data_IF_366365667751
#
_entry.id   IF_366365667751
#
_cell.length_a   1.000
_cell.length_b   1.000
_cell.length_c   1.000
_cell.angle_alpha   90.00
_cell.angle_beta   90.00
_cell.angle_gamma   90.00
#
_symmetry.space_group_name_H-M   'P 1'
#
loop_
_entity.id
_entity.type
_entity.pdbx_description
1 polymer ?
#
# COMPACT_ATOMS: atom_id res chain seq x y z
N UNK A 1 4.78 7.26 -24.62
CA UNK A 1 4.90 8.47 -23.97
C UNK A 1 3.46 8.70 -22.73
N UNK A 2 3.41 8.55 -21.71
CA UNK A 2 2.51 8.28 -20.65
C UNK A 2 2.84 9.67 -19.55
N UNK A 3 2.94 10.36 -20.31
CA UNK A 3 3.23 11.96 -19.15
C UNK A 3 2.61 11.71 -18.18
N UNK A 4 2.48 11.28 -16.88
CA UNK A 4 1.65 11.53 -15.34
C UNK A 4 1.81 13.17 -15.44
N UNK A 5 0.48 13.36 -15.68
CA UNK A 5 0.68 15.26 -15.04
C UNK A 5 0.78 15.68 -13.75
N UNK A 6 1.52 16.27 -13.82
CA UNK A 6 2.02 16.85 -12.09
C UNK A 6 0.87 17.86 -12.01
N UNK A 7 -0.07 17.02 -11.99
CA UNK A 7 -0.99 18.55 -11.21
C UNK A 7 -2.58 17.19 -10.37
N UNK A 8 -2.27 17.03 -9.75
CA UNK A 8 -3.25 17.24 -8.37
C UNK A 8 -2.77 16.69 -7.43
N UNK A 9 -1.79 17.36 -6.82
CA UNK A 9 -1.40 16.99 -5.21
C UNK A 9 -2.70 16.75 -4.58
N UNK A 10 -3.73 15.76 -4.59
CA UNK A 10 -4.88 15.48 -3.35
C UNK A 10 -3.48 14.95 -2.11
N UNK A 11 -3.71 15.69 -1.11
CA UNK A 11 -2.76 15.36 0.05
C UNK A 11 -3.29 14.36 0.56
N UNK A 12 -3.15 13.06 0.02
CA UNK A 12 -3.53 11.89 0.73
C UNK A 12 -3.27 11.76 1.96
N UNK A 13 -4.16 11.26 3.14
CA UNK A 13 -3.69 11.85 4.48
C UNK A 13 -2.74 10.41 4.83
N UNK A 14 -1.94 10.45 5.51
CA UNK A 14 -1.04 9.35 5.62
C UNK A 14 -1.55 8.85 7.10
N UNK A 15 -1.96 9.10 7.58
CA UNK A 15 -2.73 8.27 8.91
C UNK A 15 -3.66 7.47 8.20
N UNK A 16 -4.49 8.03 7.04
CA UNK A 16 -5.38 7.06 6.53
C UNK A 16 -4.75 5.85 5.30
N UNK A 17 -4.19 5.94 4.61
CA UNK A 17 -3.06 5.63 4.07
C UNK A 17 -2.50 4.44 5.05
N UNK A 18 -2.04 4.84 6.13
CA UNK A 18 -1.64 3.64 7.04
C UNK A 18 -2.70 2.55 7.37
N UNK A 19 -3.44 3.25 8.02
CA UNK A 19 -4.39 2.36 8.30
C UNK A 19 -5.35 1.04 6.66
N UNK A 20 -5.34 1.95 5.38
CA UNK A 20 -5.53 1.12 4.36
C UNK A 20 -4.67 0.46 4.35
N UNK A 21 -3.43 0.04 4.58
CA UNK A 21 -2.13 -0.78 4.58
C UNK A 21 -2.61 -1.45 5.64
N UNK A 22 -2.82 -1.28 6.84
CA UNK A 22 -2.96 -2.14 8.25
C UNK A 22 -4.47 -3.27 7.38
N UNK A 23 -5.43 -2.59 7.33
CA UNK A 23 -6.60 -3.43 6.76
C UNK A 23 -6.57 -4.23 5.63
N UNK A 24 -5.30 -3.91 4.69
CA UNK A 24 -5.54 -4.79 3.60
C UNK A 24 -4.43 -5.98 4.31
N UNK A 25 -3.67 -5.98 5.13
CA UNK A 25 -2.98 -7.35 5.40
C UNK A 25 -3.91 -8.03 6.53
N UNK A 26 -4.57 -7.40 7.84
CA UNK A 26 -5.07 -7.91 8.69
C UNK A 26 -6.59 -8.42 8.52
N UNK A 27 -6.81 -7.95 7.61
CA UNK A 27 -8.56 -8.19 7.46
C UNK A 27 -8.96 -8.32 6.12
N UNK A 28 -8.22 -7.74 4.87
CA UNK A 28 -8.57 -8.10 3.66
C UNK A 28 -8.50 -9.14 3.07
N UNK A 29 -6.72 -9.69 3.12
CA UNK A 29 -5.81 -11.24 3.02
C UNK A 29 -6.10 -11.91 4.16
N UNK A 30 -5.72 -10.99 5.78
CA UNK A 30 -5.98 -11.97 6.69
C UNK A 30 -4.49 -12.77 6.93
N UNK A 31 -3.53 -12.02 5.81
CA UNK A 31 -2.41 -12.94 6.10
C UNK A 31 -1.94 -13.60 7.34
N UNK A 32 -1.35 -15.06 7.30
CA UNK A 32 -1.60 -15.74 8.51
C UNK A 32 0.68 -16.02 8.56
N UNK A 33 1.19 -16.57 10.02
CA UNK A 33 2.50 -16.55 9.88
C UNK A 33 2.72 -17.41 9.12
N UNK A 34 3.77 -17.60 8.04
CA UNK A 34 4.37 -18.81 7.39
C UNK A 34 3.85 -18.66 5.86
N UNK A 35 2.38 -18.01 5.97
CA UNK A 35 2.23 -17.51 4.57
C UNK A 35 2.53 -16.53 3.62
N UNK A 36 3.14 -17.20 2.05
CA UNK A 36 3.45 -16.12 1.32
C UNK A 36 2.93 -15.16 0.89
N UNK A 37 3.59 -13.52 0.96
CA UNK A 37 3.09 -12.46 -0.21
C UNK A 37 3.21 -12.00 -1.15
N UNK A 38 2.83 -12.19 -2.10
CA UNK A 38 2.88 -11.93 -3.75
C UNK A 38 1.83 -10.20 -3.85
N UNK A 39 2.43 -9.41 -3.68
CA UNK A 39 1.66 -8.12 -4.23
C UNK A 39 1.90 -7.40 -5.51
N UNK A 40 0.84 -7.32 -6.69
CA UNK A 40 1.66 -6.35 -7.69
C UNK A 40 0.34 -5.28 -7.94
N UNK A 41 1.60 -4.64 -7.99
CA UNK A 41 1.58 -2.77 -8.00
C UNK A 41 2.53 -2.33 -8.90
N UNK A 42 1.66 -0.85 -8.72
CA UNK A 42 2.45 0.41 -9.83
C UNK A 42 3.34 1.15 -9.42
N UNK A 43 4.51 1.83 -10.18
CA UNK A 43 5.31 2.72 -9.30
C UNK A 43 4.40 4.01 -8.88
N UNK A 44 3.58 4.40 -9.19
CA UNK A 44 3.27 5.30 -8.69
C UNK A 44 2.14 5.31 -7.23
N UNK A 45 2.11 4.04 -6.91
CA UNK A 45 1.46 3.87 -5.52
C UNK A 45 2.65 2.99 -4.55
N UNK A 46 3.77 3.19 -4.78
CA UNK A 46 4.96 3.39 -3.72
C UNK A 46 4.79 3.54 -2.40
N UNK A 47 3.91 4.90 -2.34
CA UNK A 47 3.87 5.26 -0.70
C UNK A 47 2.77 3.81 0.15
N UNK A 48 1.69 3.79 -0.67
CA UNK A 48 1.17 2.85 -0.60
C UNK A 48 1.50 1.59 0.18
N UNK A 49 2.08 0.85 -1.23
CA UNK A 49 2.69 -0.77 -1.12
C UNK A 49 3.87 -0.49 -0.38
N UNK A 50 5.02 0.28 0.49
CA UNK A 50 5.93 0.41 1.59
C UNK A 50 5.34 0.09 2.71
N UNK A 51 3.95 1.11 3.05
CA UNK A 51 3.39 0.67 4.52
C UNK A 51 2.55 -0.96 3.93
N UNK A 52 2.06 -0.72 2.65
CA UNK A 52 1.37 -2.93 3.12
C UNK A 52 2.86 -3.77 3.60
N UNK A 53 3.67 -3.43 2.78
CA UNK A 53 5.35 -4.62 3.14
C UNK A 53 5.25 -4.27 4.90
N UNK A 54 5.40 -3.03 5.33
CA UNK A 54 5.49 -2.84 6.35
C UNK A 54 5.01 -3.19 7.20
N UNK A 55 3.27 -3.20 7.27
CA UNK A 55 2.33 -4.01 7.94
C UNK A 55 2.53 -5.49 7.86
N UNK A 56 2.42 -5.95 6.86
CA UNK A 56 3.07 -7.64 6.53
C UNK A 56 4.16 -8.16 6.94
N UNK A 57 5.18 -7.51 7.65
CA UNK A 57 6.56 -7.98 8.32
C UNK A 57 6.24 -7.54 9.57
N UNK A 58 5.90 -6.60 10.12
CA UNK A 58 5.81 -5.62 11.27
C UNK A 58 5.45 -7.46 12.32
#
# INVERSE_FOLDING_TARGET
MTTHSRGVAATIDPVKLDRLAEVAIKVGLQLQPGQDLVLTSSIAALPLTRRIVEHAYK
#
